data_IF_331157624576
#
_entry.id   IF_331157624576
#
_cell.length_a   1.000
_cell.length_b   1.000
_cell.length_c   1.000
_cell.angle_alpha   90.00
_cell.angle_beta   90.00
_cell.angle_gamma   90.00
#
_symmetry.space_group_name_H-M   'P 1'
#
loop_
_entity.id
_entity.type
_entity.pdbx_description
1 polymer ?
#
# COMPACT_ATOMS: atom_id res chain seq x y z
N UNK A 1 -40.47 -16.24 -11.26
CA UNK A 1 -39.21 -16.10 -11.50
C UNK A 1 -38.48 -15.13 -11.89
N UNK A 2 -37.62 -14.74 -11.67
CA UNK A 2 -36.77 -13.50 -11.62
C UNK A 2 -35.51 -13.84 -12.33
N UNK A 3 -35.10 -13.74 -13.82
CA UNK A 3 -34.04 -14.19 -14.09
C UNK A 3 -32.95 -12.90 -14.27
N UNK A 4 -31.41 -13.27 -13.90
CA UNK A 4 -30.56 -12.20 -14.35
C UNK A 4 -29.72 -12.69 -15.67
N UNK A 5 -29.52 -12.22 -16.68
CA UNK A 5 -28.72 -12.90 -17.91
C UNK A 5 -27.59 -11.61 -18.18
N UNK A 6 -26.45 -12.61 -18.00
CA UNK A 6 -25.10 -12.07 -18.46
C UNK A 6 -24.51 -12.00 -19.70
N UNK A 7 -24.26 -10.64 -20.48
CA UNK A 7 -23.92 -11.10 -22.07
C UNK A 7 -22.89 -9.89 -21.88
N UNK A 8 -21.47 -9.91 -22.88
CA UNK A 8 -21.29 -8.95 -23.08
C UNK A 8 -20.18 -7.98 -22.01
N UNK A 9 -19.86 -8.46 -21.19
CA UNK A 9 -19.81 -7.90 -19.37
C UNK A 9 -20.96 -7.29 -18.73
N UNK A 10 -21.96 -7.34 -18.92
CA UNK A 10 -22.95 -6.32 -18.69
C UNK A 10 -24.67 -7.51 -17.55
N UNK A 11 -24.79 -7.02 -16.55
CA UNK A 11 -25.65 -8.17 -16.24
C UNK A 11 -26.83 -7.33 -16.51
N UNK A 12 -28.26 -8.19 -17.20
CA UNK A 12 -29.52 -7.27 -17.91
C UNK A 12 -30.67 -7.95 -16.92
N UNK A 13 -31.50 -7.29 -16.37
CA UNK A 13 -32.63 -7.78 -15.87
C UNK A 13 -32.82 -6.41 -14.57
N UNK A 14 -34.24 -7.40 -13.53
CA UNK A 14 -34.29 -9.17 -14.10
C UNK A 14 -35.53 -9.08 -14.92
N UNK A 15 -35.73 -9.94 -15.42
CA UNK A 15 -36.08 -10.49 -16.63
C UNK A 15 -37.34 -11.81 -15.92
N UNK A 16 -38.71 -12.18 -16.59
CA UNK A 16 -39.45 -13.11 -16.47
C UNK A 16 -39.23 -13.93 -17.45
N UNK A 17 -39.60 -15.43 -17.22
CA UNK A 17 -39.28 -15.91 -18.63
C UNK A 17 -40.23 -16.35 -20.00
N UNK A 18 -41.48 -15.43 -19.62
CA UNK A 18 -42.29 -14.78 -20.51
C UNK A 18 -41.72 -13.81 -21.69
N UNK A 19 -40.54 -12.66 -20.48
CA UNK A 19 -39.63 -11.96 -21.34
C UNK A 19 -38.74 -11.91 -21.97
N UNK A 20 -38.05 -13.39 -21.38
CA UNK A 20 -36.88 -14.00 -22.13
C UNK A 20 -37.40 -14.69 -23.58
N UNK A 21 -38.22 -15.36 -23.84
CA UNK A 21 -38.72 -16.24 -25.19
C UNK A 21 -38.78 -14.85 -26.10
N UNK A 22 -38.98 -14.43 -25.99
CA UNK A 22 -39.12 -13.11 -27.22
C UNK A 22 -37.88 -12.69 -27.65
N UNK A 23 -36.79 -12.15 -26.51
CA UNK A 23 -35.48 -11.78 -26.55
C UNK A 23 -34.47 -12.72 -27.09
N UNK A 24 -34.78 -14.53 -27.02
CA UNK A 24 -33.90 -15.11 -27.79
C UNK A 24 -34.46 -15.14 -28.90
N UNK A 25 -36.22 -15.41 -29.24
CA UNK A 25 -36.33 -15.34 -31.01
C UNK A 25 -35.77 -13.60 -31.54
N UNK A 26 -35.51 -12.91 -31.09
CA UNK A 26 -35.05 -11.52 -31.68
C UNK A 26 -33.75 -11.61 -31.75
N UNK A 27 -33.19 -12.77 -31.10
CA UNK A 27 -31.71 -13.05 -31.43
C UNK A 27 -30.86 -11.96 -30.26
N UNK A 28 -31.37 -11.08 -29.52
CA UNK A 28 -31.05 -10.61 -28.54
C UNK A 28 -30.47 -10.94 -27.43
N UNK A 29 -30.74 -12.17 -27.14
CA UNK A 29 -29.45 -13.22 -26.64
C UNK A 29 -29.46 -14.47 -27.10
N UNK A 30 -28.60 -15.39 -26.58
CA UNK A 30 -27.75 -16.65 -27.48
C UNK A 30 -28.47 -17.70 -26.03
N UNK A 31 -28.66 -18.38 -26.45
CA UNK A 31 -29.04 -20.20 -26.10
C UNK A 31 -27.93 -20.63 -24.86
N UNK A 32 -26.52 -19.80 -25.02
CA UNK A 32 -25.31 -19.79 -24.12
C UNK A 32 -25.11 -18.82 -23.69
N UNK A 33 -26.30 -17.99 -23.63
CA UNK A 33 -25.52 -16.71 -22.52
C UNK A 33 -25.91 -17.34 -21.07
N UNK A 34 -24.88 -16.46 -20.44
CA UNK A 34 -25.10 -16.86 -18.80
C UNK A 34 -26.21 -16.42 -17.95
N UNK A 35 -27.21 -17.29 -17.49
CA UNK A 35 -28.47 -16.52 -16.42
C UNK A 35 -28.16 -16.92 -15.07
N UNK A 36 -28.86 -16.31 -13.80
CA UNK A 36 -29.18 -16.50 -12.90
C UNK A 36 -30.20 -16.40 -12.48
N UNK A 37 -30.97 -17.69 -11.73
CA UNK A 37 -32.57 -17.55 -11.65
C UNK A 37 -32.57 -17.70 -10.55
N UNK A 38 -31.90 -18.37 -9.51
CA UNK A 38 -31.94 -18.41 -7.85
C UNK A 38 -30.88 -17.56 -6.70
N UNK A 39 -30.13 -16.46 -7.48
CA UNK A 39 -29.17 -15.98 -6.76
C UNK A 39 -28.05 -15.99 -7.00
N UNK A 40 -27.68 -17.40 -6.83
CA UNK A 40 -26.63 -17.86 -6.84
C UNK A 40 -25.60 -18.50 -8.43
N UNK A 41 -26.49 -19.63 -8.92
CA UNK A 41 -25.87 -20.14 -9.79
C UNK A 41 -25.92 -19.54 -10.95
N UNK A 42 -24.84 -19.76 -12.15
CA UNK A 42 -25.28 -19.12 -13.34
C UNK A 42 -25.19 -20.39 -14.54
N UNK A 43 -26.32 -20.38 -14.85
CA UNK A 43 -26.58 -21.40 -15.80
C UNK A 43 -26.69 -21.14 -17.38
N UNK A 44 -26.30 -21.86 -18.40
CA UNK A 44 -26.89 -21.39 -19.41
C UNK A 44 -28.33 -21.30 -19.67
N UNK A 45 -28.74 -20.08 -20.63
CA UNK A 45 -30.13 -19.93 -20.88
C UNK A 45 -31.15 -21.13 -21.22
N UNK A 46 -30.91 -21.70 -22.09
CA UNK A 46 -31.23 -23.01 -22.40
C UNK A 46 -31.38 -24.06 -21.00
N UNK A 47 -31.03 -23.92 -20.07
CA UNK A 47 -31.06 -24.84 -18.81
C UNK A 47 -31.65 -23.97 -17.98
N UNK A 48 -32.03 -22.78 -18.33
CA UNK A 48 -33.03 -22.25 -16.94
C UNK A 48 -34.60 -23.13 -17.00
N UNK A 49 -34.95 -23.37 -15.96
CA UNK A 49 -36.54 -24.06 -15.72
C UNK A 49 -37.56 -23.01 -16.54
N UNK A 50 -38.07 -23.60 -17.15
CA UNK A 50 -39.14 -23.21 -18.11
C UNK A 50 -38.80 -22.72 -19.11
N UNK A 51 -37.77 -22.11 -19.42
CA UNK A 51 -37.36 -21.20 -20.78
C UNK A 51 -37.55 -22.35 -22.11
N UNK A 52 -37.45 -23.31 -22.03
CA UNK A 52 -37.24 -24.41 -23.30
C UNK A 52 -38.11 -25.81 -22.18
N UNK A 53 -39.61 -25.57 -22.68
CA UNK A 53 -40.43 -27.12 -22.79
C UNK A 53 -40.03 -27.82 -23.78
N UNK A 54 -39.04 -28.51 -23.92
CA UNK A 54 -38.85 -29.63 -25.11
C UNK A 54 -38.99 -31.34 -23.98
N UNK A 55 -39.47 -32.01 -24.37
CA UNK A 55 -39.54 -34.01 -23.77
C UNK A 55 -37.54 -34.07 -23.40
N UNK A 56 -37.73 -34.19 -21.78
CA UNK A 56 -36.55 -35.44 -21.72
C UNK A 56 -37.47 -36.40 -22.00
N UNK A 57 -37.03 -37.17 -23.36
CA UNK A 57 -37.03 -38.51 -23.39
C UNK A 57 -35.85 -39.03 -23.03
N UNK A 58 -35.84 -40.15 -21.94
CA UNK A 58 -35.32 -41.19 -22.09
C UNK A 58 -35.53 -42.08 -22.88
N UNK A 59 -34.61 -42.68 -23.29
CA UNK A 59 -34.46 -43.85 -24.31
C UNK A 59 -33.18 -44.54 -24.33
N UNK A 60 -33.33 -45.61 -24.07
CA UNK A 60 -32.33 -46.92 -23.73
C UNK A 60 -31.93 -47.18 -25.47
N UNK A 61 -30.94 -47.02 -25.37
CA UNK A 61 -29.98 -47.71 -26.89
C UNK A 61 -29.05 -48.42 -26.84
N UNK A 62 -28.99 -49.61 -26.81
CA UNK A 62 -28.25 -50.49 -27.09
C UNK A 62 -26.58 -50.25 -27.15
N UNK A 63 -25.67 -51.51 -26.40
CA UNK A 63 -24.67 -51.50 -26.19
C UNK A 63 -24.11 -51.65 -27.99
N UNK A 64 -22.67 -50.62 -27.91
CA UNK A 64 -21.70 -50.56 -28.58
C UNK A 64 -20.19 -50.76 -28.19
N UNK A 65 -19.70 -51.09 -27.70
CA UNK A 65 -18.72 -51.39 -27.47
C UNK A 65 -17.80 -50.26 -28.21
N UNK A 66 -17.07 -49.59 -26.84
CA UNK A 66 -16.32 -48.74 -26.69
C UNK A 66 -14.92 -49.20 -27.14
N UNK A 67 -13.89 -48.92 -28.43
CA UNK A 67 -12.73 -49.65 -28.92
C UNK A 67 -11.76 -48.74 -27.23
N UNK A 68 -10.83 -49.60 -27.15
CA UNK A 68 -9.94 -49.74 -25.84
C UNK A 68 -9.18 -48.35 -25.96
N UNK A 69 -9.78 -47.53 -24.76
CA UNK A 69 -9.61 -46.12 -25.04
C UNK A 69 -8.18 -46.14 -23.63
N UNK A 70 -7.95 -47.33 -23.04
CA UNK A 70 -6.29 -46.55 -22.71
C UNK A 70 -5.28 -46.19 -22.78
N UNK A 71 -5.20 -46.38 -24.18
CA UNK A 71 -4.04 -45.73 -24.67
C UNK A 71 -4.32 -44.34 -24.86
N UNK A 72 -5.87 -44.28 -25.59
CA UNK A 72 -5.89 -42.81 -25.75
C UNK A 72 -5.82 -42.02 -24.26
N UNK A 73 -6.62 -42.76 -23.13
CA UNK A 73 -6.52 -41.76 -21.96
C UNK A 73 -5.20 -41.79 -21.41
N UNK A 74 -4.40 -42.29 -21.51
CA UNK A 74 -2.59 -42.64 -20.99
C UNK A 74 -2.50 -41.36 -21.80
N UNK A 75 -2.33 -41.57 -23.38
CA UNK A 75 -2.08 -40.12 -24.29
C UNK A 75 -2.38 -38.71 -23.64
N UNK A 76 -3.45 -38.36 -23.35
CA UNK A 76 -4.58 -37.21 -22.83
C UNK A 76 -3.53 -37.32 -21.17
N UNK A 77 -3.50 -37.72 -20.70
CA UNK A 77 -2.49 -38.00 -19.46
C UNK A 77 -1.44 -37.25 -19.50
N UNK A 78 -0.55 -38.23 -20.37
CA UNK A 78 1.12 -37.52 -20.81
C UNK A 78 1.04 -36.02 -20.87
N UNK A 79 0.24 -35.55 -22.16
CA UNK A 79 0.06 -34.58 -23.20
C UNK A 79 -0.42 -33.17 -21.73
N UNK A 80 -1.01 -33.65 -21.07
CA UNK A 80 -2.22 -33.00 -19.84
C UNK A 80 -0.83 -32.66 -18.67
N UNK A 81 0.33 -33.54 -18.30
CA UNK A 81 1.11 -33.58 -17.04
C UNK A 81 2.90 -32.56 -18.25
N UNK A 82 2.70 -32.89 -19.58
CA UNK A 82 3.67 -32.21 -20.28
C UNK A 82 3.21 -30.50 -20.27
N UNK A 83 2.13 -30.13 -20.48
CA UNK A 83 1.83 -29.11 -20.82
C UNK A 83 1.46 -28.30 -18.92
N UNK A 84 1.49 -29.18 -17.92
CA UNK A 84 1.68 -28.51 -16.60
C UNK A 84 2.99 -28.42 -16.69
N UNK A 85 3.69 -29.46 -16.96
CA UNK A 85 5.42 -28.97 -16.92
C UNK A 85 5.94 -28.15 -17.72
N UNK A 86 5.68 -27.96 -18.36
CA UNK A 86 5.73 -26.25 -19.40
C UNK A 86 5.18 -24.87 -18.72
N UNK A 87 4.12 -25.15 -18.32
CA UNK A 87 3.62 -23.80 -17.60
C UNK A 87 4.60 -24.14 -16.05
N UNK A 88 4.68 -24.79 -15.41
CA UNK A 88 5.96 -24.73 -14.08
C UNK A 88 6.86 -23.69 -14.67
N UNK A 89 7.79 -24.56 -15.55
CA UNK A 89 9.47 -24.20 -16.03
C UNK A 89 8.92 -22.39 -16.23
N UNK A 90 7.83 -22.21 -17.36
CA UNK A 90 7.64 -21.03 -17.50
C UNK A 90 7.18 -19.76 -16.48
N UNK A 91 6.44 -20.52 -15.36
CA UNK A 91 6.03 -19.54 -14.34
C UNK A 91 7.42 -19.69 -13.16
N UNK A 92 8.30 -20.37 -13.22
CA UNK A 92 9.52 -20.01 -12.38
C UNK A 92 10.31 -19.30 -13.12
N UNK A 93 10.11 -19.31 -14.82
CA UNK A 93 11.41 -18.43 -15.48
C UNK A 93 10.92 -16.90 -15.55
N UNK A 94 9.66 -16.90 -15.45
CA UNK A 94 8.63 -15.64 -15.66
C UNK A 94 9.27 -14.77 -13.82
N UNK A 95 9.12 -15.35 -12.63
CA UNK A 95 9.55 -15.01 -11.06
C UNK A 95 10.95 -15.39 -11.36
N UNK A 96 11.69 -15.97 -12.44
CA UNK A 96 13.44 -15.55 -12.47
C UNK A 96 13.68 -14.15 -12.77
N UNK A 97 13.29 -14.00 -13.93
CA UNK A 97 13.32 -12.68 -14.69
C UNK A 97 12.96 -11.52 -14.33
N UNK A 98 11.96 -11.46 -12.93
CA UNK A 98 11.05 -10.83 -12.48
C UNK A 98 12.03 -10.26 -11.27
N UNK A 99 13.29 -11.10 -10.83
CA UNK A 99 13.81 -10.86 -9.64
C UNK A 99 14.21 -9.39 -9.54
N UNK A 100 13.85 -8.82 -10.12
CA UNK A 100 14.39 -7.07 -9.70
C UNK A 100 13.67 -6.30 -8.86
N UNK A 101 12.14 -6.54 -8.69
CA UNK A 101 11.11 -5.84 -8.04
C UNK A 101 11.68 -5.68 -6.28
N UNK A 102 12.23 -6.66 -5.53
CA UNK A 102 12.53 -6.80 -4.29
C UNK A 102 13.90 -5.92 -3.70
N UNK A 103 14.39 -5.71 -4.95
CA UNK A 103 16.05 -4.99 -4.59
C UNK A 103 15.97 -3.46 -4.42
N UNK A 104 14.81 -2.86 -5.47
CA UNK A 104 14.22 -1.85 -5.96
C UNK A 104 13.32 -1.08 -4.73
N UNK A 105 12.02 -2.20 -4.32
CA UNK A 105 11.25 -1.52 -3.12
C UNK A 105 11.90 -1.05 -1.34
N UNK A 106 13.38 -2.26 -1.25
CA UNK A 106 14.40 -1.82 -0.56
C UNK A 106 14.78 -0.37 -0.21
N UNK A 107 15.35 -0.20 -1.67
CA UNK A 107 16.31 0.86 -2.27
C UNK A 107 15.61 1.99 -1.53
N UNK A 108 14.28 1.84 -2.40
CA UNK A 108 13.23 3.31 -2.27
C UNK A 108 12.64 3.49 -0.93
N UNK A 109 12.10 2.40 -0.45
CA UNK A 109 11.77 2.21 0.99
C UNK A 109 13.09 2.95 1.86
N UNK A 110 14.21 2.64 1.72
CA UNK A 110 15.21 3.39 2.59
C UNK A 110 15.91 4.69 2.06
N UNK A 111 15.41 5.18 0.81
CA UNK A 111 15.75 6.60 0.15
C UNK A 111 14.57 7.24 1.00
N UNK A 112 13.00 6.89 1.01
CA UNK A 112 11.87 7.74 1.77
C UNK A 112 12.18 7.97 3.50
N UNK A 113 12.89 7.05 4.09
CA UNK A 113 12.97 7.20 5.24
C UNK A 113 14.56 8.09 5.76
N UNK A 114 15.13 8.29 4.93
CA UNK A 114 16.24 9.16 4.86
C UNK A 114 16.62 10.24 4.34
N UNK A 115 16.11 11.42 5.14
CA UNK A 115 16.13 12.64 4.31
C UNK A 115 17.86 13.41 4.35
N UNK A 116 18.46 13.24 4.03
CA UNK A 116 19.84 13.84 4.50
C UNK A 116 20.01 15.84 4.22
N UNK A 117 20.40 16.46 4.55
CA UNK A 117 20.08 17.57 4.51
C UNK A 117 22.00 18.33 5.02
N UNK A 118 22.09 19.81 4.67
CA UNK A 118 23.05 20.22 4.78
C UNK A 118 23.63 21.03 6.07
N UNK A 119 24.84 21.13 6.79
CA UNK A 119 24.55 22.25 7.69
C UNK A 119 23.90 23.73 7.16
N UNK A 120 24.10 23.97 5.59
CA UNK A 120 24.21 25.25 5.36
C UNK A 120 22.48 26.09 5.17
N UNK A 121 21.81 24.66 5.04
CA UNK A 121 20.21 24.27 4.79
C UNK A 121 19.79 24.84 6.32
N UNK A 122 20.29 24.76 7.20
CA UNK A 122 19.33 25.49 9.07
C UNK A 122 19.64 26.51 8.57
N UNK A 123 18.27 27.29 9.01
CA UNK A 123 18.12 28.95 9.04
C UNK A 123 18.16 28.87 10.82
N UNK A 124 16.86 28.64 11.56
CA UNK A 124 17.33 29.28 12.48
C UNK A 124 17.17 27.91 13.78
N UNK A 125 17.80 28.36 14.98
CA UNK A 125 17.13 26.90 16.31
C UNK A 125 16.25 27.97 16.65
N UNK A 126 14.86 27.49 16.90
CA UNK A 126 13.58 27.83 17.80
C UNK A 126 14.12 27.57 18.98
N UNK A 127 14.28 26.32 19.67
CA UNK A 127 14.16 26.25 21.03
C UNK A 127 15.31 25.05 20.68
N UNK A 128 15.66 23.78 21.70
CA UNK A 128 16.30 22.92 21.81
C UNK A 128 16.24 21.51 21.13
N UNK A 129 15.15 21.39 20.97
CA UNK A 129 14.46 20.70 19.80
C UNK A 129 13.89 20.75 18.63
N UNK A 130 13.47 22.42 18.06
CA UNK A 130 12.96 22.69 17.25
C UNK A 130 13.89 23.67 16.24
N UNK A 131 14.29 23.34 15.03
CA UNK A 131 15.29 23.91 14.08
C UNK A 131 14.23 23.88 12.82
N UNK A 132 14.69 25.31 12.47
CA UNK A 132 14.11 25.07 10.60
C UNK A 132 15.15 25.18 9.55
N UNK A 133 14.35 24.43 8.56
CA UNK A 133 15.32 24.30 7.61
C UNK A 133 14.73 25.13 6.37
N UNK A 134 15.68 25.34 5.08
CA UNK A 134 15.28 25.78 3.46
C UNK A 134 15.62 24.55 3.15
N UNK A 135 14.75 23.67 1.95
CA UNK A 135 14.55 22.68 1.29
C UNK A 135 15.14 22.96 -0.12
N UNK A 136 15.91 22.89 -0.94
CA UNK A 136 16.27 23.57 -2.09
C UNK A 136 15.71 22.99 -3.29
N UNK A 137 15.34 23.19 -4.62
CA UNK A 137 14.13 22.47 -5.22
C UNK A 137 12.76 22.35 -4.89
N UNK A 138 12.23 22.89 -3.82
CA UNK A 138 11.19 22.12 -3.07
C UNK A 138 10.35 24.20 -3.13
N UNK A 139 9.30 23.69 -3.52
CA UNK A 139 8.82 25.28 -3.96
C UNK A 139 8.27 25.67 -2.55
N UNK A 140 8.71 26.95 -2.27
CA UNK A 140 8.85 28.09 -1.49
C UNK A 140 7.76 27.53 -0.04
N UNK A 141 6.54 27.51 -0.29
CA UNK A 141 5.51 26.89 0.61
C UNK A 141 5.68 25.84 1.29
N UNK A 142 6.27 25.08 0.97
CA UNK A 142 6.98 23.83 1.67
C UNK A 142 8.29 23.37 1.74
N UNK A 143 9.20 24.20 1.59
CA UNK A 143 10.60 23.84 1.54
C UNK A 143 11.42 24.95 2.19
N UNK A 144 10.41 26.48 2.79
CA UNK A 144 11.15 27.63 2.93
C UNK A 144 10.71 27.49 4.72
N UNK A 145 11.90 28.16 5.51
CA UNK A 145 11.18 27.83 6.76
C UNK A 145 11.06 26.79 7.49
N UNK A 146 11.25 25.45 7.20
CA UNK A 146 10.16 24.31 7.16
C UNK A 146 10.53 23.69 8.68
N UNK A 147 9.92 23.68 9.59
CA UNK A 147 10.27 23.39 11.14
C UNK A 147 10.20 21.96 11.37
N UNK A 148 11.70 21.69 11.60
CA UNK A 148 11.59 19.89 12.25
C UNK A 148 12.29 19.40 13.69
N UNK A 149 10.79 19.20 14.17
CA UNK A 149 11.26 19.00 15.58
C UNK A 149 11.90 17.48 15.97
N UNK A 150 12.69 17.48 16.83
CA UNK A 150 13.30 16.15 17.14
C UNK A 150 12.47 15.06 17.99
N UNK A 151 12.21 14.05 17.26
CA UNK A 151 11.67 12.94 17.83
C UNK A 151 11.90 11.97 19.13
N UNK A 152 10.89 11.97 20.25
CA UNK A 152 10.87 10.78 21.02
C UNK A 152 11.63 12.31 22.56
N UNK A 153 11.61 14.04 22.46
CA UNK A 153 12.03 14.45 23.34
C UNK A 153 11.06 15.71 23.42
N UNK A 154 11.36 16.57 24.50
CA UNK A 154 10.82 17.75 24.99
C UNK A 154 12.27 18.61 25.56
N UNK A 155 12.20 19.51 24.66
CA UNK A 155 13.36 20.79 25.81
C UNK A 155 12.35 21.82 26.24
N UNK A 156 12.98 22.73 27.37
CA UNK A 156 12.60 23.81 28.17
C UNK A 156 11.96 24.99 26.81
N UNK A 157 10.98 25.46 27.10
CA UNK A 157 10.54 26.74 26.16
C UNK A 157 11.22 27.83 26.71
N UNK A 158 11.68 28.77 25.97
CA UNK A 158 12.30 29.72 26.02
C UNK A 158 11.67 30.65 26.18
N UNK A 159 10.20 30.87 26.04
CA UNK A 159 9.34 31.75 26.30
C UNK A 159 8.26 31.21 27.95
N UNK A 160 9.25 30.10 28.56
CA UNK A 160 8.70 29.69 30.02
C UNK A 160 8.47 31.56 31.05
N UNK A 161 8.18 31.19 32.03
CA UNK A 161 7.85 32.01 32.84
C UNK A 161 9.27 32.03 34.03
N UNK A 162 10.03 31.18 34.38
CA UNK A 162 11.41 31.45 35.13
C UNK A 162 12.45 31.86 34.15
N UNK A 163 12.99 32.67 35.10
CA UNK A 163 15.06 32.81 34.91
C UNK A 163 15.56 31.73 34.58
N UNK A 164 16.05 30.69 35.15
CA UNK A 164 16.12 29.22 35.65
C UNK A 164 15.94 28.13 34.04
N UNK A 165 14.46 28.36 34.05
CA UNK A 165 14.56 27.51 32.69
C UNK A 165 14.58 27.85 31.72
N UNK A 166 14.42 29.75 31.52
CA UNK A 166 15.35 30.24 30.30
C UNK A 166 16.16 30.20 30.35
N UNK A 167 17.41 29.51 31.13
CA UNK A 167 18.36 29.68 31.12
C UNK A 167 19.25 28.08 30.37
N UNK A 168 18.42 27.48 31.21
CA UNK A 168 18.42 26.19 30.64
C UNK A 168 17.49 26.10 29.36
N UNK A 169 16.61 26.36 28.74
CA UNK A 169 16.31 26.26 27.35
C UNK A 169 17.25 27.03 26.81
N UNK A 170 18.28 28.04 26.98
CA UNK A 170 18.82 29.09 26.02
C UNK A 170 20.04 28.44 25.35
N UNK A 171 20.60 27.43 26.72
CA UNK A 171 21.48 26.30 26.92
C UNK A 171 21.23 25.39 25.61
N UNK A 172 20.06 24.54 26.13
CA UNK A 172 19.35 23.50 25.19
C UNK A 172 19.34 24.10 23.44
N UNK A 173 18.80 24.94 23.44
CA UNK A 173 18.80 25.35 21.97
C UNK A 173 20.69 25.70 21.31
N UNK A 174 21.10 26.54 21.97
CA UNK A 174 22.85 27.11 21.64
C UNK A 174 23.41 25.50 21.68
N UNK A 175 23.48 24.75 22.31
CA UNK A 175 23.77 23.11 22.15
C UNK A 175 23.49 22.76 20.35
N UNK A 176 21.83 22.87 20.49
CA UNK A 176 21.76 22.63 18.68
C UNK A 176 22.01 22.68 17.96
N UNK A 177 22.18 24.41 18.12
CA UNK A 177 22.71 25.02 16.95
C UNK A 177 23.82 25.23 16.72
N UNK A 178 24.63 24.68 17.77
CA UNK A 178 26.70 24.60 17.65
C UNK A 178 26.41 23.39 16.79
N UNK A 179 25.77 22.09 17.28
CA UNK A 179 25.93 20.87 16.89
C UNK A 179 25.54 20.64 15.42
N UNK A 180 24.12 21.54 14.76
CA UNK A 180 23.78 21.55 13.49
C UNK A 180 24.64 22.40 12.80
N UNK A 181 25.45 23.72 12.56
CA UNK A 181 26.12 24.13 11.96
C UNK A 181 27.52 23.80 12.10
N UNK A 182 27.81 23.02 13.06
CA UNK A 182 29.37 22.23 12.98
C UNK A 182 29.31 20.94 12.07
N UNK A 183 28.05 20.56 11.81
CA UNK A 183 28.08 19.25 11.49
C UNK A 183 28.73 19.03 9.87
N UNK A 184 29.01 17.95 9.73
CA UNK A 184 29.29 17.74 8.26
C UNK A 184 28.49 16.95 7.36
N UNK A 185 27.65 16.33 7.98
CA UNK A 185 26.13 15.73 7.70
C UNK A 185 24.80 15.62 8.44
N UNK A 186 23.88 15.96 8.45
CA UNK A 186 22.72 15.89 9.05
C UNK A 186 21.47 14.93 8.69
N UNK A 187 21.07 14.01 8.96
CA UNK A 187 20.36 13.38 8.97
C UNK A 187 18.61 13.27 9.59
N UNK A 188 17.80 13.22 8.90
CA UNK A 188 16.27 13.49 8.42
C UNK A 188 15.77 11.51 8.70
N UNK A 189 15.96 10.53 10.13
CA UNK A 189 15.36 9.26 9.80
C UNK A 189 14.22 9.58 10.15
N UNK A 190 13.21 8.75 9.34
CA UNK A 190 11.59 8.37 9.58
C UNK A 190 11.37 9.62 9.76
N UNK A 191 11.21 10.69 8.51
CA UNK A 191 10.80 11.95 8.80
C UNK A 191 9.19 11.99 8.26
N UNK A 192 8.52 12.15 9.51
CA UNK A 192 6.66 12.02 9.74
C UNK A 192 6.51 13.62 9.59
N UNK A 193 4.72 13.64 8.80
CA UNK A 193 4.50 14.95 9.34
C UNK A 193 3.80 14.74 10.12
N UNK A 194 4.12 16.12 11.26
CA UNK A 194 3.33 16.48 12.69
C UNK A 194 2.84 17.98 12.68
N UNK A 195 1.75 17.48 13.78
CA UNK A 195 1.11 18.43 13.86
C UNK A 195 1.43 20.47 13.34
N UNK A 196 0.26 21.44 12.98
CA UNK A 196 1.12 22.56 12.21
C UNK A 196 1.87 22.60 11.09
N UNK A 197 2.00 21.80 10.54
CA UNK A 197 2.82 21.55 9.40
C UNK A 197 4.46 21.09 9.56
N UNK A 198 4.87 21.11 10.49
CA UNK A 198 5.90 20.77 10.82
C UNK A 198 6.74 19.30 10.24
N UNK A 199 7.84 19.07 10.44
CA UNK A 199 8.43 17.64 10.32
C UNK A 199 8.66 17.29 11.80
N UNK A 200 8.35 15.52 12.45
CA UNK A 200 9.11 14.67 13.23
C UNK A 200 9.90 14.22 12.43
N UNK A 201 11.49 14.01 13.64
CA UNK A 201 11.98 12.83 12.96
C UNK A 201 13.13 12.68 13.70
N UNK A 202 13.97 11.49 13.46
CA UNK A 202 14.64 11.41 14.44
C UNK A 202 16.10 12.07 13.65
N UNK A 203 16.85 13.10 14.32
CA UNK A 203 17.69 13.50 14.07
C UNK A 203 19.38 13.28 14.30
N UNK A 204 20.23 13.02 13.40
CA UNK A 204 21.67 12.47 13.30
C UNK A 204 22.26 13.28 12.66
N UNK A 205 23.49 13.87 13.87
CA UNK A 205 24.40 14.81 13.36
C UNK A 205 25.67 13.81 13.84
N UNK A 206 26.23 13.51 12.49
CA UNK A 206 27.60 12.90 12.09
C UNK A 206 27.68 11.54 12.69
N UNK A 207 26.37 10.76 12.91
CA UNK A 207 26.22 9.63 12.96
C UNK A 207 25.81 9.82 14.41
N UNK A 208 25.56 10.34 15.51
CA UNK A 208 24.96 10.33 16.55
C UNK A 208 23.74 11.56 16.89
N UNK A 209 22.71 10.48 17.05
CA UNK A 209 21.26 10.68 17.57
C UNK A 209 21.65 11.87 18.59
N UNK A 210 21.03 13.78 17.91
CA UNK A 210 20.57 14.44 18.62
C UNK A 210 19.65 14.47 20.29
N UNK A 211 18.86 14.01 20.08
CA UNK A 211 17.97 13.12 21.13
C UNK A 211 18.85 13.17 22.33
N UNK A 212 20.04 12.00 22.15
CA UNK A 212 20.73 11.33 23.07
C UNK A 212 21.53 12.28 23.54
N UNK A 213 22.00 12.81 22.83
CA UNK A 213 22.96 14.15 22.53
C UNK A 213 22.65 15.19 23.81
N UNK A 214 21.59 15.78 23.50
CA UNK A 214 20.79 16.53 24.36
C UNK A 214 20.39 15.97 26.22
N UNK A 215 19.50 14.94 25.93
CA UNK A 215 19.45 13.82 27.25
C UNK A 215 21.11 13.80 27.80
N UNK A 216 21.63 13.49 27.25
CA UNK A 216 23.45 13.27 28.20
C UNK A 216 23.78 14.84 29.02
N UNK A 217 23.47 16.29 28.57
CA UNK A 217 23.39 16.71 29.18
C UNK A 217 22.58 17.95 29.49
N UNK A 218 21.77 16.83 29.97
CA UNK A 218 20.23 17.22 30.73
C UNK A 218 19.37 18.23 30.48
N UNK A 219 19.55 18.32 29.04
CA UNK A 219 18.83 19.72 28.10
C UNK A 219 17.78 18.92 27.32
N UNK A 220 16.84 17.63 27.93
CA UNK A 220 16.05 17.23 27.36
C UNK A 220 15.50 16.24 27.84
N UNK A 221 14.15 15.92 28.15
CA UNK A 221 13.60 14.36 28.59
C UNK A 221 12.45 13.89 27.52
N UNK A 222 12.29 12.94 27.93
CA UNK A 222 11.43 11.80 26.86
C UNK A 222 10.44 12.14 26.80
N UNK A 223 9.36 12.71 25.68
CA UNK A 223 8.74 12.86 25.24
C UNK A 223 7.82 12.62 23.80
N UNK A 224 6.50 11.89 24.10
CA UNK A 224 5.92 11.19 22.34
C UNK A 224 5.30 11.87 21.70
N UNK A 225 5.34 13.51 21.95
CA UNK A 225 4.47 14.04 21.62
C UNK A 225 2.60 13.72 21.62
N UNK A 226 2.36 13.48 23.10
CA UNK A 226 1.30 13.15 23.10
C UNK A 226 1.07 13.19 25.03
N UNK A 227 -0.07 13.90 25.05
CA UNK A 227 -0.68 13.98 26.77
C UNK A 227 0.40 15.21 27.24
N UNK A 228 0.73 15.26 28.28
CA UNK A 228 0.87 16.25 29.67
C UNK A 228 2.36 16.08 28.58
N UNK A 229 3.18 17.59 28.71
CA UNK A 229 4.71 17.31 28.69
C UNK A 229 5.26 17.68 30.17
N UNK A 230 6.95 16.86 29.98
CA UNK A 230 7.23 16.77 31.35
C UNK A 230 7.76 17.89 32.24
N UNK A 231 7.64 18.25 33.40
CA UNK A 231 7.91 19.25 34.32
C UNK A 231 9.45 19.65 34.04
N UNK A 232 9.52 20.86 34.41
CA UNK A 232 11.30 21.05 33.75
C UNK A 232 11.59 21.63 35.23
#
# INVERSE_FOLDING_TARGET
MQVYVHRDGQNMGPYTISQLRPCLDQGSFKKNDLACHDGVNWVSLKDVPGLITGKVSRKAGKFISKPDSKHVKRRVLLFAVMTLLVCSVGISAYFFLNEEDQSITLKETSRTNLLEINPGQVVDVYDGDTFKVDLEGVHPLFGDNLPIRVKGIDTPEIRGTSDELKALALEARNLTESMLKGAKKIELRNPERGKYFRIVAEVWIDGNALAIMLKDKGLAKDYDGEGERPEW
#
